data_IF_063137268310
#
_entry.id   IF_063137268310
#
_cell.length_a   1.000
_cell.length_b   1.000
_cell.length_c   1.000
_cell.angle_alpha   90.00
_cell.angle_beta   90.00
_cell.angle_gamma   90.00
#
_symmetry.space_group_name_H-M   'P 1'
#
loop_
_entity.id
_entity.type
_entity.pdbx_description
1 polymer ?
#
# COMPACT_ATOMS: atom_id res chain seq x y z
N UNK A 1 -28.42 -17.66 19.35
CA UNK A 1 -28.23 -16.12 19.35
C UNK A 1 -27.21 -15.73 19.71
N UNK A 2 -25.64 -15.80 19.54
CA UNK A 2 -25.00 -15.35 20.08
C UNK A 2 -24.54 -14.13 19.78
N UNK A 3 -24.04 -13.14 20.37
CA UNK A 3 -23.65 -11.81 20.77
C UNK A 3 -22.89 -11.33 20.03
N UNK A 4 -23.19 -9.83 19.59
CA UNK A 4 -21.86 -8.99 19.08
C UNK A 4 -20.43 -8.77 20.21
N UNK A 5 -19.59 -8.70 19.81
CA UNK A 5 -18.43 -8.50 21.06
C UNK A 5 -17.45 -7.34 20.04
N UNK A 6 -17.09 -6.11 21.17
CA UNK A 6 -16.29 -5.57 20.91
C UNK A 6 -15.94 -4.08 19.98
N UNK A 7 -17.12 -3.27 20.15
CA UNK A 7 -17.30 -2.01 19.91
C UNK A 7 -16.20 -1.36 21.42
N UNK A 8 -15.05 -1.15 21.56
CA UNK A 8 -14.71 -0.42 22.54
C UNK A 8 -12.78 -0.15 21.86
N UNK A 9 -12.57 1.07 21.82
CA UNK A 9 -11.46 1.41 21.87
C UNK A 9 -11.94 2.31 21.73
N UNK A 10 -12.34 3.69 22.59
CA UNK A 10 -12.54 4.82 23.22
C UNK A 10 -10.88 5.83 23.45
N UNK A 11 -10.76 6.77 23.21
CA UNK A 11 -10.03 8.22 23.31
C UNK A 11 -8.92 7.80 23.85
N UNK A 12 -7.99 8.19 23.26
CA UNK A 12 -6.90 9.78 23.61
C UNK A 12 -6.26 11.02 22.53
N UNK A 13 -7.68 11.79 22.28
CA UNK A 13 -6.90 12.79 22.27
C UNK A 13 -6.66 13.69 23.62
N UNK A 14 -5.48 13.39 23.74
CA UNK A 14 -4.60 14.81 24.76
C UNK A 14 -3.12 15.96 24.47
N UNK A 15 -3.97 16.61 23.96
CA UNK A 15 -3.28 17.80 24.32
C UNK A 15 -1.51 17.64 24.57
N UNK A 16 -0.84 18.65 23.81
CA UNK A 16 0.94 18.96 24.07
C UNK A 16 0.45 20.25 23.36
N UNK A 17 0.34 21.18 24.67
CA UNK A 17 0.44 22.46 24.01
C UNK A 17 1.67 22.76 24.85
N UNK A 18 2.89 23.26 24.10
CA UNK A 18 4.28 23.88 24.76
C UNK A 18 3.96 25.51 24.25
N UNK A 19 4.36 26.62 25.09
CA UNK A 19 4.20 28.13 25.09
C UNK A 19 5.34 28.38 24.34
N UNK A 20 5.31 29.45 23.85
CA UNK A 20 6.46 30.80 23.94
C UNK A 20 7.84 30.61 23.62
N UNK A 21 7.89 31.58 22.60
CA UNK A 21 9.19 32.48 22.30
C UNK A 21 10.57 32.46 21.89
N UNK A 22 10.99 32.77 20.83
CA UNK A 22 11.68 33.43 20.62
C UNK A 22 11.80 33.61 19.39
N UNK A 23 11.96 34.84 19.63
CA UNK A 23 12.29 36.41 18.66
C UNK A 23 13.81 35.77 17.75
N UNK A 24 13.38 35.59 16.60
CA UNK A 24 14.81 35.41 15.46
C UNK A 24 14.27 35.90 14.31
N UNK A 25 15.51 37.08 14.14
CA UNK A 25 15.10 38.00 13.17
C UNK A 25 15.25 37.15 11.28
N UNK A 26 14.65 37.90 10.11
CA UNK A 26 14.31 37.99 9.34
C UNK A 26 15.72 36.73 8.48
N UNK A 27 15.56 36.08 7.75
CA UNK A 27 16.34 35.10 6.81
C UNK A 27 15.72 34.89 5.75
N UNK A 28 15.93 34.74 4.18
CA UNK A 28 15.13 35.23 2.95
C UNK A 28 14.89 33.32 2.63
N UNK A 29 13.76 33.58 1.86
CA UNK A 29 12.97 32.29 1.54
C UNK A 29 13.50 30.86 1.02
N UNK A 30 14.18 29.73 1.81
CA UNK A 30 15.05 28.87 1.17
C UNK A 30 13.66 27.95 0.08
N UNK A 31 13.28 28.57 -0.78
CA UNK A 31 12.21 28.06 -2.30
C UNK A 31 13.60 27.09 -3.15
N UNK A 32 13.91 26.24 -2.53
CA UNK A 32 14.36 25.00 -3.45
C UNK A 32 15.15 23.70 -2.74
N UNK A 33 14.47 23.65 -1.60
CA UNK A 33 15.05 21.83 -1.14
C UNK A 33 14.03 20.72 -0.94
N UNK A 34 13.01 21.37 -0.93
CA UNK A 34 11.61 20.64 -0.69
C UNK A 34 11.23 19.76 -1.77
N UNK A 35 11.21 20.06 -3.10
CA UNK A 35 10.37 20.20 -4.23
C UNK A 35 11.21 18.69 -4.80
N UNK A 36 12.80 19.08 -4.89
CA UNK A 36 14.28 18.39 -5.07
C UNK A 36 13.82 16.81 -4.58
N UNK A 37 13.75 17.22 -3.17
CA UNK A 37 13.28 15.81 -2.27
C UNK A 37 12.35 14.98 -2.61
N UNK A 38 10.84 16.11 -2.63
CA UNK A 38 9.88 15.12 -2.92
C UNK A 38 9.76 14.39 -3.85
N UNK A 39 10.81 14.82 -5.32
CA UNK A 39 10.73 14.38 -6.55
C UNK A 39 11.64 12.98 -6.71
N UNK A 40 12.56 13.43 -5.38
CA UNK A 40 13.62 12.39 -4.96
C UNK A 40 12.76 11.10 -4.54
N UNK A 41 12.32 11.40 -3.63
CA UNK A 41 11.22 10.25 -3.13
C UNK A 41 10.46 9.66 -4.31
N UNK A 42 9.69 10.88 -5.15
CA UNK A 42 8.40 9.92 -6.13
C UNK A 42 9.10 8.76 -7.06
N UNK A 43 10.40 9.69 -7.48
CA UNK A 43 11.28 8.49 -8.28
C UNK A 43 11.27 7.30 -7.83
N UNK A 44 12.18 7.41 -6.61
CA UNK A 44 12.17 6.01 -5.45
C UNK A 44 11.19 5.37 -5.74
N UNK A 45 9.85 5.78 -5.42
CA UNK A 45 8.71 4.96 -5.03
C UNK A 45 8.16 4.42 -6.19
N UNK A 46 8.24 5.00 -7.01
CA UNK A 46 8.20 4.50 -8.49
C UNK A 46 9.00 3.17 -8.88
N UNK A 47 10.28 3.48 -8.73
CA UNK A 47 11.12 1.98 -9.64
C UNK A 47 10.71 1.19 -8.24
N UNK A 48 10.60 1.44 -6.56
CA UNK A 48 10.07 0.27 -5.51
C UNK A 48 9.12 -0.37 -6.04
N UNK A 49 7.54 0.38 -6.40
CA UNK A 49 6.35 0.22 -7.67
C UNK A 49 6.44 -0.93 -8.56
N UNK A 50 7.79 -0.54 -9.07
CA UNK A 50 7.65 -1.01 -10.54
C UNK A 50 8.61 -2.55 -10.47
N UNK A 51 9.12 -2.74 -9.33
CA UNK A 51 9.81 -4.10 -8.91
C UNK A 51 9.01 -4.34 -8.52
N UNK A 52 7.95 -4.61 -8.38
CA UNK A 52 6.95 -5.63 -7.38
C UNK A 52 6.50 -6.41 -8.84
N UNK A 53 6.09 -7.53 -8.28
CA UNK A 53 5.59 -8.71 -9.30
C UNK A 53 3.76 -8.12 -9.50
N UNK A 54 3.52 -8.65 -10.62
CA UNK A 54 2.37 -8.29 -11.09
C UNK A 54 1.14 -8.17 -9.87
N UNK A 55 0.77 -9.36 -9.41
CA UNK A 55 0.02 -9.56 -8.41
C UNK A 55 0.42 -8.57 -7.23
N UNK A 56 1.17 -8.17 -7.08
CA UNK A 56 1.86 -7.54 -5.33
C UNK A 56 1.16 -6.08 -6.17
N UNK A 57 1.93 -5.55 -7.00
CA UNK A 57 1.69 -4.36 -7.58
C UNK A 57 0.05 -3.87 -8.00
N UNK A 58 -0.62 -4.85 -8.58
CA UNK A 58 -1.70 -4.90 -8.61
C UNK A 58 -2.81 -4.54 -7.19
N UNK A 59 -2.42 -5.27 -6.22
CA UNK A 59 -2.85 -4.87 -5.26
C UNK A 59 -2.62 -3.74 -4.62
N UNK A 60 -1.57 -3.47 -4.92
CA UNK A 60 -0.93 -1.92 -4.08
C UNK A 60 -1.48 -0.73 -4.78
N UNK A 61 -2.35 -0.84 -6.14
CA UNK A 61 -2.24 0.42 -6.75
C UNK A 61 -4.04 0.09 -6.30
N UNK A 62 -5.11 -0.93 -6.41
CA UNK A 62 -5.89 -1.37 -5.51
C UNK A 62 -6.38 -0.47 -3.81
N UNK A 63 -5.91 -0.85 -3.29
CA UNK A 63 -5.58 -0.24 -2.36
C UNK A 63 -5.64 1.05 -2.03
N UNK A 64 -5.31 2.06 -2.81
CA UNK A 64 -5.15 3.43 -3.33
C UNK A 64 -6.01 3.94 -4.05
N UNK A 65 -6.94 4.79 -3.67
CA UNK A 65 -8.05 4.86 -4.27
C UNK A 65 -8.12 5.91 -5.70
N UNK A 66 -6.82 6.93 -5.13
CA UNK A 66 -6.27 7.58 -6.44
C UNK A 66 -5.67 6.70 -7.54
N UNK A 67 -4.77 5.88 -6.92
CA UNK A 67 -4.21 5.52 -8.50
C UNK A 67 -5.25 4.85 -8.73
N UNK A 68 -6.16 3.60 -8.24
CA UNK A 68 -7.23 2.78 -8.47
C UNK A 68 -8.56 4.17 -9.61
N UNK A 69 -8.72 4.72 -9.09
CA UNK A 69 -9.39 5.90 -10.22
C UNK A 69 -8.63 6.51 -11.28
N UNK A 70 -7.25 6.40 -11.49
CA UNK A 70 -6.48 6.68 -12.83
C UNK A 70 -6.15 5.74 -13.63
N UNK A 71 -6.00 4.24 -13.17
CA UNK A 71 -6.36 2.67 -13.98
C UNK A 71 -7.83 3.18 -14.38
N UNK A 72 -8.82 2.94 -13.55
CA UNK A 72 -10.14 2.97 -14.26
C UNK A 72 -10.88 4.02 -15.13
N UNK A 73 -9.54 5.21 -15.14
CA UNK A 73 -10.32 6.08 -16.45
C UNK A 73 -9.59 6.05 -17.84
N UNK A 74 -8.83 4.93 -18.02
CA UNK A 74 -8.91 3.91 -19.35
C UNK A 74 -9.68 3.33 -19.82
N UNK A 75 -10.76 2.75 -18.67
CA UNK A 75 -11.58 1.94 -18.87
C UNK A 75 -11.59 0.40 -18.83
N UNK A 76 -12.83 0.00 -19.74
CA UNK A 76 -12.48 -1.83 -19.65
C UNK A 76 -10.98 -2.28 -19.79
N UNK A 77 -10.21 -1.50 -21.04
CA UNK A 77 -9.10 -2.17 -20.60
C UNK A 77 -7.94 -1.55 -20.40
N UNK A 78 -8.15 -0.60 -19.20
CA UNK A 78 -7.31 -0.19 -18.34
C UNK A 78 -6.22 -0.78 -17.80
N UNK A 79 -6.59 -1.97 -17.01
CA UNK A 79 -6.40 -2.83 -15.78
C UNK A 79 -5.08 -3.91 -17.24
N UNK A 80 -5.46 -4.39 -18.06
CA UNK A 80 -4.84 -5.40 -19.22
C UNK A 80 -3.58 -4.96 -19.98
N UNK A 81 -4.14 -2.93 -20.02
CA UNK A 81 -2.60 -2.18 -20.72
C UNK A 81 -2.03 -1.66 -19.35
N UNK A 82 -2.19 -1.59 -18.35
CA UNK A 82 -1.22 -1.52 -17.38
C UNK A 82 -0.83 -2.63 -16.59
N UNK A 83 -1.23 -4.05 -16.90
CA UNK A 83 -0.60 -5.09 -16.58
C UNK A 83 0.41 -5.21 -17.99
N UNK A 84 0.59 -4.93 -18.97
CA UNK A 84 1.49 -5.18 -20.51
C UNK A 84 2.50 -4.15 -20.12
N UNK A 85 2.05 -3.13 -19.57
CA UNK A 85 3.60 -1.96 -19.60
C UNK A 85 3.62 -1.15 -17.82
N UNK A 86 3.32 -1.43 -16.65
CA UNK A 86 3.58 -1.27 -15.04
C UNK A 86 4.40 -1.08 -15.15
N UNK A 87 5.82 -1.95 -15.69
CA UNK A 87 7.12 -1.82 -15.23
C UNK A 87 7.88 -0.44 -16.13
N UNK A 88 7.09 -0.35 -17.00
CA UNK A 88 7.99 0.99 -17.95
C UNK A 88 6.72 2.13 -17.98
N UNK A 89 5.44 2.04 -17.33
CA UNK A 89 5.27 3.46 -17.14
C UNK A 89 5.47 4.22 -16.14
N UNK A 90 4.92 5.48 -16.99
CA UNK A 90 5.51 6.45 -15.73
C UNK A 90 4.80 6.52 -14.79
N UNK A 91 4.63 5.74 -13.67
CA UNK A 91 4.15 6.38 -12.40
C UNK A 91 4.00 7.77 -11.61
N UNK A 92 5.70 8.33 -11.85
CA UNK A 92 5.92 9.26 -11.20
C UNK A 92 4.61 10.57 -10.95
N UNK A 93 4.16 10.31 -12.38
CA UNK A 93 2.92 11.74 -12.36
C UNK A 93 1.59 11.03 -11.84
N UNK A 94 1.26 9.89 -11.56
CA UNK A 94 0.65 9.51 -10.65
C UNK A 94 0.80 9.37 -8.79
N UNK A 95 1.93 8.73 -8.47
CA UNK A 95 2.74 9.35 -7.28
C UNK A 95 2.48 10.68 -6.86
N UNK A 96 2.97 11.69 -7.81
CA UNK A 96 3.05 13.43 -7.34
C UNK A 96 1.65 14.11 -7.61
N UNK A 97 0.48 13.29 -7.37
CA UNK A 97 -0.64 13.92 -7.44
C UNK A 97 -1.70 13.41 -6.25
N UNK A 98 -0.75 12.60 -5.51
CA UNK A 98 -1.30 11.65 -3.55
C UNK A 98 -0.85 12.25 -2.49
N UNK A 99 -1.35 12.69 -2.28
CA UNK A 99 -1.27 13.76 -0.84
C UNK A 99 -0.34 12.99 0.57
N UNK A 100 0.07 13.44 0.78
CA UNK A 100 1.53 12.73 1.75
C UNK A 100 0.76 11.88 2.43
N UNK A 101 -0.36 11.98 3.20
CA UNK A 101 -1.28 10.39 3.81
C UNK A 101 -0.99 9.35 2.54
N UNK A 102 -1.53 9.57 1.33
CA UNK A 102 -1.48 8.31 0.27
C UNK A 102 -0.48 7.90 -0.15
N UNK A 103 0.48 9.40 0.17
CA UNK A 103 2.38 8.48 -0.52
C UNK A 103 2.66 7.44 0.59
N UNK A 104 2.36 7.97 2.00
CA UNK A 104 3.23 6.98 2.81
C UNK A 104 2.19 5.70 3.12
N UNK A 105 0.92 5.81 2.92
CA UNK A 105 0.45 4.84 2.80
C UNK A 105 1.03 3.46 1.59
N UNK A 106 1.32 4.63 0.15
CA UNK A 106 1.61 3.67 -0.41
C UNK A 106 3.04 3.02 -0.49
N UNK A 107 4.27 3.85 0.28
CA UNK A 107 5.62 3.22 0.57
C UNK A 107 4.93 1.78 1.72
N UNK A 108 4.35 2.36 2.61
CA UNK A 108 3.76 1.16 3.82
C UNK A 108 3.51 -0.19 3.27
N UNK A 109 2.71 0.07 2.14
CA UNK A 109 1.73 -1.20 0.88
C UNK A 109 3.35 -1.76 0.17
N UNK A 110 3.93 -0.80 -0.77
CA UNK A 110 5.06 -1.79 -0.98
C UNK A 110 6.00 -2.14 -0.39
N UNK A 111 6.42 -2.09 1.05
CA UNK A 111 7.14 -2.82 2.12
C UNK A 111 6.24 -4.42 2.80
N UNK A 112 5.18 -3.84 2.89
CA UNK A 112 4.30 -4.95 3.31
C UNK A 112 4.40 -5.68 1.65
N UNK A 113 4.44 -5.65 0.55
CA UNK A 113 3.93 -6.32 -0.90
C UNK A 113 5.40 -7.34 -0.47
N UNK A 114 7.00 -6.19 -0.64
CA UNK A 114 8.25 -6.48 -1.05
C UNK A 114 8.47 -8.32 0.20
N UNK A 115 7.50 -8.30 0.87
CA UNK A 115 7.67 -9.20 2.07
C UNK A 115 8.72 -9.05 3.34
N UNK A 116 9.08 -7.62 3.73
CA UNK A 116 9.47 -7.04 4.73
C UNK A 116 8.40 -6.66 5.88
N UNK A 117 7.02 -6.78 5.32
CA UNK A 117 6.11 -7.69 6.48
C UNK A 117 5.22 -8.53 6.11
N UNK A 118 5.44 -9.62 6.98
CA UNK A 118 4.65 -11.10 7.42
C UNK A 118 3.74 -11.34 6.10
N UNK A 119 3.96 -12.40 5.30
CA UNK A 119 3.52 -13.09 4.63
C UNK A 119 3.16 -14.43 5.47
N UNK A 120 1.87 -14.94 5.49
CA UNK A 120 1.52 -16.46 5.76
C UNK A 120 1.23 -16.79 3.86
N UNK A 121 2.39 -16.84 3.22
CA UNK A 121 2.38 -18.11 2.38
C UNK A 121 2.53 -19.14 2.76
N UNK A 122 0.74 -20.05 2.46
CA UNK A 122 0.75 -21.34 2.98
C UNK A 122 -0.44 -21.27 2.12
N UNK A 123 -0.08 -21.93 0.86
CA UNK A 123 -0.67 -23.13 0.05
C UNK A 123 -1.65 -24.04 0.84
N UNK A 124 -3.05 -23.36 0.92
CA UNK A 124 -3.82 -24.67 1.09
C UNK A 124 -4.64 -24.85 -0.13
N UNK A 125 -4.11 -25.58 -0.82
CA UNK A 125 -4.49 -26.36 -2.24
C UNK A 125 -4.11 -27.39 -1.85
N UNK A 126 -5.17 -28.33 -1.26
CA UNK A 126 -5.06 -30.14 -1.19
C UNK A 126 -6.82 -30.11 0.03
N UNK A 127 -7.30 -30.35 -1.25
CA UNK A 127 -8.59 -30.90 -0.65
C UNK A 127 -8.59 -31.95 -0.08
N UNK A 128 -9.33 -32.52 0.65
CA UNK A 128 -9.93 -34.20 0.54
C UNK A 128 -11.49 -33.67 0.13
N UNK A 129 -11.14 -34.70 -0.85
CA UNK A 129 -12.34 -35.12 -1.51
C UNK A 129 -12.54 -36.93 -0.81
N UNK A 130 -13.76 -36.80 -0.48
CA UNK A 130 -14.67 -38.05 -0.38
C UNK A 130 -14.14 -39.37 -0.35
N UNK A 131 -14.45 -40.26 0.71
CA UNK A 131 -14.05 -41.54 1.36
C UNK A 131 -14.24 -42.40 0.00
N UNK A 132 -13.91 -44.23 0.52
CA UNK A 132 -14.30 -44.32 1.15
C UNK A 132 -13.08 -45.93 1.31
N UNK A 133 -13.65 -47.14 1.96
CA UNK A 133 -13.14 -48.38 2.17
C UNK A 133 -12.62 -48.54 3.50
N UNK A 134 -12.62 -49.36 4.58
CA UNK A 134 -12.86 -50.87 4.68
C UNK A 134 -11.62 -51.59 4.44
N UNK A 135 -11.01 -51.87 5.70
CA UNK A 135 -10.45 -53.70 5.83
C UNK A 135 -9.34 -53.71 6.99
N UNK A 136 -9.96 -54.42 8.13
CA UNK A 136 -8.83 -55.82 8.45
C UNK A 136 -7.76 -55.52 9.60
N UNK A 137 -8.04 -55.24 10.59
CA UNK A 137 -7.12 -56.41 11.43
C UNK A 137 -7.86 -57.46 12.71
N UNK A 138 -7.69 -58.39 12.40
CA UNK A 138 -7.48 -59.59 13.52
C UNK A 138 -6.18 -59.24 13.83
N UNK A 139 -6.34 -59.23 15.01
CA UNK A 139 -5.36 -60.45 16.56
C UNK A 139 -5.83 -60.16 17.74
#
# INVERSE_FOLDING_TARGET
MTQPLAALIVLLWISSVFAADADSPAAPPPEAPAAAAAIADAKRIERDLQALEWTQFRTVIESIPGMKADVDAYGLLGWSYVQANYRTYAWRKNIDRLDEAQRAQLVELIRVAKGVGDAPNAKAAGAPADAPAESRTDL
#
